data_IF_365370667500
#
_entry.id   IF_365370667500
#
_cell.length_a   1.000
_cell.length_b   1.000
_cell.length_c   1.000
_cell.angle_alpha   90.00
_cell.angle_beta   90.00
_cell.angle_gamma   90.00
#
_symmetry.space_group_name_H-M   'P 1'
#
loop_
_entity.id
_entity.type
_entity.pdbx_description
1 polymer ?
#
# COMPACT_ATOMS: atom_id res chain seq x y z
N UNK A 1 -13.55 17.07 -13.59
CA UNK A 1 -14.86 16.08 -13.42
C UNK A 1 -14.15 14.74 -14.10
N UNK A 2 -14.09 14.95 -15.37
CA UNK A 2 -13.72 13.31 -16.08
C UNK A 2 -12.12 12.95 -15.56
N UNK A 3 -11.37 13.62 -14.91
CA UNK A 3 -10.09 12.82 -14.38
C UNK A 3 -10.33 12.92 -12.78
N UNK A 4 -11.50 13.17 -12.39
CA UNK A 4 -11.46 13.43 -10.79
C UNK A 4 -12.62 11.73 -10.42
N UNK A 5 -13.03 11.26 -11.65
CA UNK A 5 -14.04 10.08 -11.61
C UNK A 5 -13.73 8.95 -12.40
N UNK A 6 -13.23 7.77 -11.86
CA UNK A 6 -12.75 6.56 -12.47
C UNK A 6 -13.44 6.17 -12.43
N UNK A 7 -14.22 5.47 -11.40
CA UNK A 7 -15.19 4.82 -11.34
C UNK A 7 -16.49 5.23 -10.41
N UNK A 8 -17.76 4.44 -11.04
CA UNK A 8 -18.87 4.70 -10.44
C UNK A 8 -19.57 3.50 -9.88
N UNK A 9 -20.38 3.04 -8.81
CA UNK A 9 -20.41 2.24 -8.83
C UNK A 9 -22.03 2.22 -7.58
N UNK A 10 -23.41 1.28 -7.80
CA UNK A 10 -24.33 0.98 -7.43
C UNK A 10 -25.04 -0.06 -7.07
N UNK A 11 -24.97 -0.38 -5.66
CA UNK A 11 -26.24 -1.47 -5.56
C UNK A 11 -27.33 -0.95 -5.73
N UNK A 12 -28.18 -1.84 -6.74
CA UNK A 12 -29.88 -1.83 -6.08
C UNK A 12 -30.67 -3.01 -6.15
N UNK A 13 -31.44 -2.78 -6.14
CA UNK A 13 -32.98 -4.27 -5.41
C UNK A 13 -33.09 -5.02 -7.13
N UNK A 14 -32.69 -5.00 -8.19
CA UNK A 14 -32.82 -5.54 -9.63
C UNK A 14 -32.59 -7.27 -9.42
N UNK A 15 -33.13 -7.91 -9.63
CA UNK A 15 -32.67 -9.43 -10.76
C UNK A 15 -32.29 -9.70 -11.90
N UNK A 16 -31.15 -9.67 -12.58
CA UNK A 16 -30.31 -10.59 -12.19
C UNK A 16 -29.16 -10.03 -11.45
N UNK A 17 -28.67 -8.89 -11.65
CA UNK A 17 -27.52 -7.92 -11.49
C UNK A 17 -27.48 -6.99 -10.03
N UNK A 18 -27.39 -7.46 -9.05
CA UNK A 18 -27.73 -6.24 -7.88
C UNK A 18 -26.37 -5.13 -7.76
N UNK A 19 -25.85 -5.48 -8.81
CA UNK A 19 -24.48 -4.46 -8.53
C UNK A 19 -24.31 -4.03 -9.93
N UNK A 20 -24.18 -2.95 -10.53
CA UNK A 20 -23.19 -2.44 -11.50
C UNK A 20 -22.23 -1.26 -11.43
N UNK A 21 -21.27 -1.82 -12.11
CA UNK A 21 -19.76 -0.73 -12.24
C UNK A 21 -19.66 0.00 -13.27
N UNK A 22 -19.85 1.01 -13.73
CA UNK A 22 -19.64 1.91 -14.74
C UNK A 22 -18.14 2.55 -14.57
N UNK A 23 -17.18 2.20 -15.58
CA UNK A 23 -15.91 2.18 -15.21
C UNK A 23 -15.95 3.91 -16.23
N UNK A 24 -15.10 4.43 -16.03
CA UNK A 24 -14.97 6.13 -16.65
C UNK A 24 -16.64 6.36 -17.24
N UNK A 25 -16.80 7.07 -16.35
CA UNK A 25 -18.44 7.46 -16.73
C UNK A 25 -18.79 8.55 -17.50
N UNK A 26 -16.94 9.21 -17.88
CA UNK A 26 -17.79 10.22 -19.15
C UNK A 26 -16.14 10.15 -20.10
N UNK A 27 -16.82 9.77 -21.00
CA UNK A 27 -16.22 9.25 -22.52
C UNK A 27 -16.57 9.96 -23.60
N UNK A 28 -17.68 10.79 -23.11
CA UNK A 28 -18.25 11.29 -24.15
C UNK A 28 -18.24 12.89 -23.94
N UNK A 29 -17.72 13.78 -24.57
CA UNK A 29 -17.84 15.12 -24.62
C UNK A 29 -19.50 15.85 -24.35
N UNK A 30 -20.76 15.25 -25.22
CA UNK A 30 -21.73 15.32 -24.44
C UNK A 30 -22.35 14.05 -24.20
N UNK A 31 -22.88 14.34 -22.95
CA UNK A 31 -23.71 12.56 -22.72
C UNK A 31 -24.98 12.70 -23.36
N UNK A 32 -25.70 11.17 -23.55
CA UNK A 32 -27.02 11.90 -23.36
C UNK A 32 -27.99 12.18 -22.28
N UNK A 33 -28.15 13.29 -22.71
CA UNK A 33 -29.53 14.24 -21.69
C UNK A 33 -30.65 13.46 -21.10
N UNK A 34 -31.50 13.17 -22.23
CA UNK A 34 -32.10 12.31 -21.72
C UNK A 34 -32.25 10.75 -20.86
N UNK A 35 -31.08 10.24 -21.30
CA UNK A 35 -30.71 9.07 -20.29
C UNK A 35 -30.33 9.27 -19.15
N UNK A 36 -29.64 10.93 -18.92
CA UNK A 36 -29.27 11.37 -17.60
C UNK A 36 -30.02 11.88 -16.90
N UNK A 37 -31.25 11.75 -17.26
CA UNK A 37 -32.42 12.47 -16.70
C UNK A 37 -33.73 11.91 -16.86
N UNK A 38 -33.66 10.33 -17.05
CA UNK A 38 -34.92 9.23 -17.07
C UNK A 38 -35.03 9.19 -15.78
N UNK A 39 -36.71 9.41 -15.64
CA UNK A 39 -37.40 9.60 -14.87
C UNK A 39 -37.55 10.01 -13.89
N UNK A 40 -37.13 11.68 -14.19
CA UNK A 40 -36.64 12.50 -13.35
C UNK A 40 -38.28 13.56 -13.75
N UNK A 41 -38.67 13.54 -14.64
CA UNK A 41 -39.82 14.23 -15.22
C UNK A 41 -39.32 15.57 -15.63
N UNK A 42 -37.77 16.34 -15.75
CA UNK A 42 -37.15 17.43 -16.06
C UNK A 42 -37.42 17.76 -17.42
N UNK A 43 -37.58 19.29 -17.65
CA UNK A 43 -36.92 18.94 -19.25
C UNK A 43 -35.60 18.85 -19.86
N UNK A 44 -35.78 18.18 -20.74
CA UNK A 44 -34.11 18.10 -21.40
C UNK A 44 -33.67 19.71 -22.01
N UNK A 45 -32.30 19.95 -21.24
CA UNK A 45 -31.70 21.35 -21.57
C UNK A 45 -31.03 21.23 -23.05
N UNK A 46 -31.10 22.49 -23.52
CA UNK A 46 -30.99 22.67 -24.47
C UNK A 46 -28.44 22.82 -24.52
N UNK A 47 -28.25 21.89 -25.18
CA UNK A 47 -26.41 21.40 -25.11
C UNK A 47 -25.81 23.01 -25.20
N UNK A 48 -26.40 24.01 -25.82
CA UNK A 48 -26.00 25.52 -25.69
C UNK A 48 -25.59 26.10 -24.29
N UNK A 49 -26.81 25.58 -23.36
CA UNK A 49 -26.53 26.25 -22.21
C UNK A 49 -25.23 25.89 -21.40
N UNK A 50 -24.81 25.08 -21.77
CA UNK A 50 -23.43 23.98 -21.37
C UNK A 50 -22.30 25.15 -22.30
N UNK A 51 -22.17 26.10 -23.18
CA UNK A 51 -21.43 26.74 -23.41
C UNK A 51 -20.65 27.47 -22.85
N UNK A 52 -19.49 27.06 -21.93
CA UNK A 52 -18.96 28.14 -20.98
C UNK A 52 -17.50 27.78 -20.79
N UNK A 53 -16.59 28.17 -21.47
CA UNK A 53 -15.25 29.34 -20.74
C UNK A 53 -13.97 28.58 -20.92
N UNK A 54 -12.99 29.04 -21.07
CA UNK A 54 -11.71 28.85 -21.14
C UNK A 54 -11.53 27.97 -19.90
N UNK A 55 -11.62 26.77 -19.72
CA UNK A 55 -10.97 26.43 -18.20
C UNK A 55 -9.88 25.87 -17.89
N UNK A 56 -8.47 26.57 -17.34
CA UNK A 56 -7.83 26.50 -16.32
C UNK A 56 -7.69 24.70 -16.54
N UNK A 57 -7.13 24.20 -17.42
CA UNK A 57 -6.77 22.42 -17.13
C UNK A 57 -6.15 22.32 -16.09
N UNK A 58 -6.74 22.69 -14.32
CA UNK A 58 -6.01 21.83 -13.24
C UNK A 58 -6.38 20.60 -13.27
N UNK A 59 -5.74 20.02 -12.94
CA UNK A 59 -6.13 18.56 -12.89
C UNK A 59 -5.45 18.23 -10.86
N UNK A 60 -6.71 17.86 -10.42
CA UNK A 60 -6.94 18.01 -8.69
C UNK A 60 -6.21 16.64 -8.37
N UNK A 61 -4.57 16.91 -7.85
CA UNK A 61 -4.11 15.69 -7.12
C UNK A 61 -3.54 15.14 -8.13
N UNK A 62 -2.61 16.03 -9.36
CA UNK A 62 -1.81 15.80 -10.35
C UNK A 62 -1.01 15.44 -9.66
N UNK A 63 -0.26 14.17 -9.90
CA UNK A 63 1.24 13.39 -10.49
C UNK A 63 1.97 13.95 -11.40
N UNK A 64 3.36 14.52 -10.74
CA UNK A 64 4.28 14.84 -11.73
C UNK A 64 5.64 14.16 -11.52
N UNK A 65 6.38 12.81 -11.99
CA UNK A 65 7.09 12.44 -11.79
C UNK A 65 8.33 12.62 -13.01
N UNK A 66 9.17 12.64 -12.17
CA UNK A 66 10.37 12.64 -13.75
C UNK A 66 10.46 11.47 -14.53
N UNK A 67 11.32 11.73 -15.68
CA UNK A 67 11.09 10.80 -16.84
C UNK A 67 12.75 9.66 -15.95
N UNK A 68 12.22 8.97 -16.52
CA UNK A 68 13.24 7.42 -16.37
C UNK A 68 12.46 6.62 -15.77
N UNK A 69 13.37 5.08 -14.91
CA UNK A 69 13.04 3.94 -14.37
C UNK A 69 13.52 4.36 -12.75
N UNK A 70 12.78 3.08 -12.01
CA UNK A 70 13.72 3.28 -10.78
C UNK A 70 13.86 1.94 -10.73
N UNK A 71 15.55 1.63 -10.63
CA UNK A 71 15.87 0.29 -10.12
C UNK A 71 15.79 -0.36 -9.08
N UNK A 72 14.90 -1.59 -8.62
CA UNK A 72 14.71 -2.15 -7.69
C UNK A 72 15.88 -3.39 -7.34
N UNK A 73 15.56 -3.60 -5.94
CA UNK A 73 16.74 -4.70 -5.35
C UNK A 73 18.36 -4.58 -5.89
N UNK A 74 18.83 -3.52 -6.06
CA UNK A 74 19.95 -3.22 -6.19
C UNK A 74 20.83 -3.78 -5.27
N UNK A 75 22.33 -4.27 -5.51
CA UNK A 75 23.42 -4.67 -4.50
C UNK A 75 23.13 -6.52 -4.55
N UNK A 76 21.89 -6.58 -5.07
CA UNK A 76 21.63 -8.54 -4.26
C UNK A 76 22.36 -9.21 -5.33
N UNK A 77 22.19 -10.41 -4.98
CA UNK A 77 23.08 -11.67 -5.79
C UNK A 77 21.86 -12.11 -6.38
N UNK A 78 21.72 -12.41 -7.75
CA UNK A 78 20.43 -12.17 -8.67
C UNK A 78 21.18 -14.18 -9.56
N UNK A 79 20.13 -14.91 -9.88
CA UNK A 79 20.05 -16.21 -10.55
C UNK A 79 18.87 -16.13 -11.08
N UNK A 80 19.21 -16.60 -12.65
CA UNK A 80 18.36 -16.84 -13.36
C UNK A 80 18.25 -18.31 -13.56
N UNK A 81 16.61 -18.89 -13.56
CA UNK A 81 16.43 -20.35 -13.38
C UNK A 81 15.04 -20.56 -14.34
N UNK A 82 15.26 -21.65 -15.10
CA UNK A 82 14.49 -22.15 -16.30
C UNK A 82 13.22 -23.00 -14.79
N UNK A 83 12.00 -22.52 -15.11
CA UNK A 83 10.76 -23.33 -14.21
C UNK A 83 9.71 -24.65 -14.81
N UNK A 84 9.53 -25.02 -15.10
CA UNK A 84 8.31 -25.51 -15.58
C UNK A 84 7.61 -25.77 -14.55
N UNK A 85 6.15 -25.91 -15.39
CA UNK A 85 4.82 -26.32 -14.69
C UNK A 85 4.62 -27.91 -15.09
N UNK A 86 4.66 -28.55 -14.05
CA UNK A 86 4.06 -30.11 -13.90
C UNK A 86 2.37 -30.30 -13.61
N UNK A 87 1.62 -29.04 -13.48
CA UNK A 87 0.54 -29.28 -12.90
C UNK A 87 -0.19 -28.75 -14.58
N UNK A 88 -1.64 -29.97 -14.03
CA UNK A 88 -2.69 -29.70 -14.78
C UNK A 88 -3.62 -28.35 -14.67
N UNK A 89 -3.12 -27.51 -12.94
CA UNK A 89 -3.27 -26.17 -12.92
C UNK A 89 -2.54 -25.25 -12.74
N UNK A 90 -3.10 -23.68 -13.27
CA UNK A 90 -2.23 -22.66 -12.82
C UNK A 90 -1.30 -22.18 -11.52
N UNK A 91 -0.32 -21.91 -12.02
CA UNK A 91 0.26 -21.78 -10.40
C UNK A 91 0.52 -20.54 -10.63
N UNK A 92 0.71 -19.58 -9.38
CA UNK A 92 1.28 -18.28 -9.27
C UNK A 92 1.95 -17.71 -8.31
N UNK A 93 3.42 -17.03 -8.42
CA UNK A 93 4.35 -16.69 -7.29
C UNK A 93 4.33 -15.39 -7.09
N UNK A 94 4.16 -15.01 -6.20
CA UNK A 94 3.91 -13.75 -5.35
C UNK A 94 5.72 -13.30 -5.59
N UNK A 95 6.17 -12.04 -5.64
CA UNK A 95 7.44 -11.27 -5.61
C UNK A 95 8.30 -11.78 -4.12
N UNK A 96 7.49 -11.64 -3.26
CA UNK A 96 8.66 -11.84 -2.02
C UNK A 96 8.23 -13.36 -1.24
N UNK A 97 7.61 -14.52 -1.73
CA UNK A 97 7.59 -15.83 -1.95
C UNK A 97 8.92 -16.76 -1.42
N UNK A 98 9.20 -16.72 -0.93
CA UNK A 98 10.48 -17.98 -0.18
C UNK A 98 10.72 -18.84 -1.93
N UNK A 99 11.39 -18.68 -2.74
CA UNK A 99 11.01 -19.26 -4.30
C UNK A 99 11.82 -20.90 -3.79
N UNK A 100 12.12 -21.47 -3.01
CA UNK A 100 12.56 -22.91 -3.29
C UNK A 100 10.91 -23.86 -2.44
N UNK A 101 9.84 -22.71 -1.87
CA UNK A 101 9.07 -23.08 -0.88
C UNK A 101 7.43 -23.36 -2.11
N UNK A 102 7.92 -22.97 -2.93
CA UNK A 102 7.15 -23.15 -4.09
C UNK A 102 6.66 -24.44 -4.63
N UNK A 103 5.40 -24.07 -5.09
CA UNK A 103 4.22 -25.89 -5.16
C UNK A 103 5.37 -26.75 -5.78
N UNK A 104 5.28 -28.29 -5.22
CA UNK A 104 5.51 -29.21 -5.46
C UNK A 104 5.59 -29.51 -7.19
N UNK A 105 4.99 -29.03 -7.97
CA UNK A 105 4.78 -29.26 -9.37
C UNK A 105 5.30 -28.08 -10.52
N UNK A 106 5.82 -27.00 -9.42
CA UNK A 106 7.04 -26.55 -10.12
C UNK A 106 8.75 -27.28 -10.06
N UNK A 107 8.94 -27.10 -11.41
CA UNK A 107 9.86 -28.47 -11.73
C UNK A 107 11.48 -26.99 -12.06
N UNK A 108 12.57 -27.34 -11.23
CA UNK A 108 13.74 -26.44 -11.17
C UNK A 108 14.72 -26.64 -10.15
N UNK A 109 15.98 -25.68 -10.55
CA UNK A 109 16.83 -25.76 -9.51
C UNK A 109 16.54 -25.44 -8.53
N UNK A 110 16.08 -26.03 -7.48
CA UNK A 110 15.74 -25.82 -6.34
C UNK A 110 16.96 -25.30 -4.73
N UNK A 111 18.01 -26.01 -5.55
CA UNK A 111 19.47 -25.55 -4.65
C UNK A 111 19.79 -24.02 -5.07
N UNK A 112 19.57 -23.92 -6.48
CA UNK A 112 20.04 -22.31 -6.83
C UNK A 112 19.22 -21.30 -6.26
N UNK A 113 18.01 -21.68 -6.27
CA UNK A 113 16.86 -21.44 -5.39
C UNK A 113 16.86 -20.63 -3.96
N UNK A 114 17.55 -21.34 -3.11
CA UNK A 114 17.66 -21.44 -1.71
C UNK A 114 18.06 -20.06 -1.14
N UNK A 115 17.70 -19.42 -0.23
CA UNK A 115 17.43 -18.12 0.11
C UNK A 115 17.01 -16.64 -1.23
N UNK A 116 16.57 -17.19 -2.16
CA UNK A 116 16.14 -16.20 -3.09
C UNK A 116 14.54 -16.25 -3.35
N UNK A 117 13.97 -15.25 -3.63
CA UNK A 117 12.78 -14.97 -4.10
C UNK A 117 12.74 -14.38 -5.42
N UNK A 118 11.19 -14.05 -6.08
CA UNK A 118 11.41 -13.41 -7.59
C UNK A 118 12.09 -11.80 -7.55
N UNK A 119 13.10 -11.90 -8.67
CA UNK A 119 13.55 -10.12 -8.91
C UNK A 119 12.39 -9.59 -9.70
N UNK A 120 11.46 -8.91 -9.09
CA UNK A 120 9.97 -8.57 -9.52
C UNK A 120 9.80 -7.72 -8.73
N UNK A 121 9.03 -6.57 -9.42
CA UNK A 121 8.28 -5.31 -8.53
C UNK A 121 7.34 -5.96 -6.94
N UNK A 122 7.39 -5.49 -6.15
CA UNK A 122 6.53 -5.93 -4.79
C UNK A 122 5.36 -5.61 -5.11
N UNK A 123 4.57 -6.76 -4.45
CA UNK A 123 3.33 -6.91 -4.52
C UNK A 123 3.37 -7.57 -6.19
N UNK A 124 3.50 -7.73 -6.97
CA UNK A 124 3.57 -8.47 -8.38
C UNK A 124 4.02 -9.94 -7.91
N UNK A 125 3.32 -10.74 -9.28
CA UNK A 125 3.30 -12.37 -9.30
C UNK A 125 3.96 -12.70 -10.73
N UNK A 126 4.44 -14.10 -10.97
CA UNK A 126 4.92 -14.73 -12.43
C UNK A 126 3.77 -15.66 -11.66
N UNK A 127 3.36 -15.84 -13.57
CA UNK A 127 2.04 -16.59 -13.30
C UNK A 127 2.68 -18.02 -14.06
N UNK A 128 2.66 -19.52 -13.74
CA UNK A 128 2.97 -20.26 -14.83
C UNK A 128 1.85 -21.27 -15.28
N UNK A 129 1.23 -21.43 -16.80
CA UNK A 129 -0.04 -21.89 -17.33
C UNK A 129 0.40 -23.39 -16.97
N UNK A 130 -0.07 -24.53 -17.37
CA UNK A 130 -0.28 -26.04 -17.70
C UNK A 130 0.79 -25.90 -18.27
N UNK A 131 1.76 -26.92 -17.75
CA UNK A 131 2.83 -27.04 -19.10
C UNK A 131 3.98 -26.17 -19.30
N UNK A 132 3.63 -24.80 -19.35
CA UNK A 132 4.23 -23.56 -19.30
C UNK A 132 5.82 -23.93 -18.62
N UNK A 133 6.82 -23.84 -19.74
CA UNK A 133 8.55 -23.46 -19.12
C UNK A 133 8.63 -22.58 -19.49
N UNK A 134 8.96 -21.39 -18.33
CA UNK A 134 9.73 -19.87 -18.52
C UNK A 134 11.13 -19.92 -17.63
N UNK A 135 11.85 -18.76 -18.36
CA UNK A 135 13.13 -18.41 -17.57
C UNK A 135 12.29 -16.99 -16.48
N UNK A 136 12.67 -17.11 -15.06
CA UNK A 136 12.48 -16.53 -14.41
C UNK A 136 13.83 -15.76 -13.70
N UNK A 137 14.41 -14.91 -13.42
CA UNK A 137 15.02 -13.89 -12.18
C UNK A 137 14.78 -14.04 -11.00
N UNK A 138 15.90 -14.72 -10.38
CA UNK A 138 15.71 -15.05 -8.62
C UNK A 138 16.59 -13.32 -8.06
N UNK A 139 16.38 -12.95 -6.87
CA UNK A 139 17.12 -12.00 -5.98
C UNK A 139 17.35 -12.99 -4.92
N UNK A 140 18.59 -12.71 -3.97
CA UNK A 140 18.37 -13.25 -2.48
C UNK A 140 17.90 -12.19 -1.79
N UNK A 141 16.96 -12.97 -1.00
CA UNK A 141 16.75 -12.49 0.25
C UNK A 141 17.59 -11.49 1.06
N UNK A 142 17.68 -10.30 1.68
CA UNK A 142 18.05 -9.49 2.54
C UNK A 142 17.83 -9.80 4.05
N UNK A 143 18.03 -8.47 5.20
CA UNK A 143 18.05 -9.09 6.33
C UNK A 143 18.69 -9.86 7.14
N UNK A 144 18.47 -10.42 8.14
CA UNK A 144 18.89 -11.71 8.37
C UNK A 144 19.24 -12.90 7.63
N UNK A 145 18.44 -13.23 6.74
CA UNK A 145 18.63 -14.07 5.73
C UNK A 145 17.66 -15.63 6.58
N UNK A 146 16.64 -15.08 7.24
CA UNK A 146 16.39 -16.25 7.64
C UNK A 146 14.67 -16.66 7.36
N UNK A 147 14.55 -17.96 6.82
CA UNK A 147 13.31 -18.25 5.86
C UNK A 147 12.57 -19.12 7.08
N UNK A 148 11.23 -18.38 6.62
CA UNK A 148 9.92 -18.88 7.60
C UNK A 148 8.87 -19.27 6.73
N UNK A 149 8.09 -20.20 7.28
CA UNK A 149 6.87 -20.84 6.81
C UNK A 149 6.74 -21.46 5.03
N UNK A 150 5.58 -21.40 4.74
CA UNK A 150 5.68 -21.66 3.00
C UNK A 150 5.06 -23.24 3.16
N UNK A 151 6.09 -24.19 3.02
CA UNK A 151 6.14 -25.79 2.75
C UNK A 151 7.09 -26.46 3.87
N UNK A 152 8.18 -25.41 4.49
CA UNK A 152 8.52 -25.83 5.98
C UNK A 152 10.05 -26.65 5.26
N UNK A 153 10.33 -26.58 3.93
CA UNK A 153 11.52 -27.13 3.16
C UNK A 153 12.59 -26.41 3.90
N UNK A 154 13.11 -25.44 3.78
CA UNK A 154 14.13 -25.27 4.71
C UNK A 154 14.02 -24.04 5.42
N UNK A 155 13.01 -24.29 6.40
CA UNK A 155 13.37 -23.69 7.59
C UNK A 155 14.31 -22.80 8.28
N UNK A 156 14.71 -21.74 8.67
CA UNK A 156 15.73 -21.14 10.05
C UNK A 156 16.70 -20.10 8.92
N UNK A 157 17.80 -19.99 9.36
CA UNK A 157 18.66 -19.16 9.22
C UNK A 157 19.30 -19.84 7.29
N UNK A 158 19.48 -18.89 6.18
CA UNK A 158 20.36 -19.38 5.10
C UNK A 158 21.51 -20.00 5.79
N UNK A 159 22.19 -21.19 5.20
CA UNK A 159 23.13 -22.02 5.82
C UNK A 159 23.49 -23.27 4.11
N UNK A 160 24.57 -22.98 3.67
CA UNK A 160 24.82 -23.93 2.29
C UNK A 160 25.15 -25.29 3.02
N UNK A 161 25.87 -25.20 4.05
CA UNK A 161 26.18 -26.75 4.73
C UNK A 161 25.01 -27.56 4.77
N UNK A 162 23.79 -26.88 4.91
CA UNK A 162 21.96 -27.58 4.61
C UNK A 162 21.54 -27.93 3.34
N UNK A 163 22.38 -27.54 2.49
CA UNK A 163 21.79 -28.07 1.01
C UNK A 163 21.39 -29.51 1.17
N UNK A 164 22.40 -30.39 1.32
CA UNK A 164 22.35 -31.92 1.15
C UNK A 164 21.33 -32.31 2.05
N UNK A 165 20.69 -31.87 3.25
CA UNK A 165 19.77 -32.21 4.03
C UNK A 165 18.08 -31.96 3.28
N UNK A 166 18.30 -30.72 2.91
CA UNK A 166 16.53 -29.76 2.20
C UNK A 166 17.08 -30.44 0.75
N UNK A 167 17.73 -30.98 -0.04
CA UNK A 167 17.64 -31.61 -1.09
C UNK A 167 17.08 -33.57 -0.65
N UNK A 168 17.59 -33.75 0.02
CA UNK A 168 16.95 -35.09 0.95
C UNK A 168 14.77 -34.85 1.23
N UNK A 169 14.94 -33.80 1.88
CA UNK A 169 13.38 -33.18 2.17
C UNK A 169 12.88 -32.92 0.72
N UNK A 170 13.22 -32.37 -0.11
CA UNK A 170 12.44 -32.10 -1.69
C UNK A 170 12.33 -33.37 -1.73
N UNK A 171 13.24 -34.55 -1.92
CA UNK A 171 12.78 -35.46 -3.12
C UNK A 171 11.75 -36.47 -1.45
N UNK A 172 12.09 -36.64 -0.73
CA UNK A 172 11.18 -37.45 0.29
C UNK A 172 9.72 -36.66 0.31
N UNK A 173 9.80 -35.56 0.05
CA UNK A 173 7.94 -35.06 0.24
C UNK A 173 7.49 -34.57 -1.25
N UNK A 174 8.60 -34.67 -2.54
CA UNK A 174 7.98 -35.08 -3.89
C UNK A 174 7.77 -33.86 -4.83
N UNK A 175 8.78 -33.06 -4.34
CA UNK A 175 9.18 -31.54 -4.72
C UNK A 175 9.91 -31.85 -6.36
N UNK A 176 9.10 -31.23 -7.23
CA UNK A 176 9.73 -31.57 -8.25
C UNK A 176 11.13 -30.59 -8.40
N UNK A 177 12.13 -31.22 -8.48
CA UNK A 177 13.61 -30.80 -8.72
C UNK A 177 14.55 -31.39 -10.15
N UNK A 178 15.06 -30.05 -10.88
CA UNK A 178 15.76 -30.40 -11.90
C UNK A 178 17.63 -29.52 -11.89
N UNK A 179 18.65 -30.01 -11.77
CA UNK A 179 19.55 -29.54 -11.60
C UNK A 179 19.70 -28.55 -12.92
N UNK A 180 20.12 -27.72 -13.08
CA UNK A 180 20.74 -26.59 -14.16
C UNK A 180 22.25 -26.17 -14.36
N UNK A 181 22.47 -26.35 -14.84
CA UNK A 181 24.38 -25.39 -15.36
C UNK A 181 24.41 -24.37 -14.80
N UNK A 182 25.52 -24.25 -13.59
CA UNK A 182 26.03 -23.21 -12.82
C UNK A 182 26.32 -22.04 -13.78
N UNK A 183 26.57 -22.13 -14.90
CA UNK A 183 27.09 -21.11 -15.97
C UNK A 183 25.66 -20.76 -16.32
N UNK A 184 24.51 -20.67 -16.53
CA UNK A 184 23.62 -19.87 -16.66
C UNK A 184 23.31 -18.55 -15.61
N UNK A 185 23.98 -18.93 -13.85
CA UNK A 185 24.46 -17.94 -13.35
C UNK A 185 25.44 -16.34 -13.92
N UNK A 186 25.61 -16.93 -14.97
CA UNK A 186 27.07 -15.69 -15.64
C UNK A 186 26.31 -14.84 -16.81
N UNK A 187 24.97 -14.92 -17.06
CA UNK A 187 24.76 -13.79 -18.13
C UNK A 187 24.36 -12.53 -17.28
N UNK A 188 24.84 -11.12 -17.95
CA UNK A 188 25.74 -9.89 -17.32
C UNK A 188 24.55 -9.45 -16.35
N UNK A 189 25.19 -8.26 -15.51
CA UNK A 189 24.34 -7.24 -14.79
C UNK A 189 23.19 -6.24 -15.33
N UNK A 190 22.75 -6.62 -16.44
CA UNK A 190 22.08 -5.89 -16.93
C UNK A 190 20.62 -6.23 -17.56
N UNK A 191 19.59 -6.57 -16.50
CA UNK A 191 18.57 -6.58 -16.46
C UNK A 191 18.35 -6.18 -14.94
N UNK A 192 18.28 -5.48 -14.06
CA UNK A 192 17.98 -5.61 -12.93
C UNK A 192 16.60 -5.48 -12.56
N UNK A 193 15.38 -5.48 -11.33
CA UNK A 193 13.97 -5.12 -11.94
C UNK A 193 13.88 -3.70 -12.04
N UNK A 194 13.24 -3.32 -12.85
CA UNK A 194 13.42 -2.13 -13.56
C UNK A 194 11.89 -1.59 -13.47
N UNK A 195 11.35 -0.68 -13.21
CA UNK A 195 9.96 0.02 -13.07
C UNK A 195 9.74 1.02 -13.88
N UNK A 196 9.23 2.02 -15.15
CA UNK A 196 9.19 2.83 -15.68
C UNK A 196 8.60 4.12 -13.59
N UNK A 197 9.47 5.42 -13.66
CA UNK A 197 8.54 5.41 -12.60
C UNK A 197 7.55 6.32 -12.18
N UNK A 198 6.40 6.58 -12.92
CA UNK A 198 5.09 6.89 -13.40
C UNK A 198 4.33 5.69 -13.03
N UNK A 199 4.70 4.22 -13.53
CA UNK A 199 4.64 3.33 -12.72
C UNK A 199 4.76 2.83 -11.57
N UNK A 200 5.81 2.72 -11.20
CA UNK A 200 6.27 3.20 -9.47
C UNK A 200 5.67 4.02 -8.82
N UNK A 201 5.33 5.20 -9.47
CA UNK A 201 4.06 6.14 -8.29
C UNK A 201 2.90 5.67 -8.30
N UNK A 202 2.63 5.23 -9.47
CA UNK A 202 0.89 4.27 -9.63
C UNK A 202 0.58 3.64 -8.35
N UNK A 203 1.76 2.52 -8.44
CA UNK A 203 1.85 1.18 -7.96
C UNK A 203 2.01 1.64 -6.17
N UNK A 204 2.86 2.39 -5.85
CA UNK A 204 3.38 2.74 -4.57
C UNK A 204 3.46 4.05 -3.95
N UNK A 205 2.56 5.15 -5.07
CA UNK A 205 3.04 6.38 -4.11
C UNK A 205 4.14 6.97 -4.74
N UNK A 206 4.40 8.40 -4.59
CA UNK A 206 5.11 9.01 -5.61
C UNK A 206 6.83 8.80 -4.68
N UNK A 207 8.02 9.02 -4.78
CA UNK A 207 8.97 8.78 -4.22
C UNK A 207 9.72 10.53 -4.23
N UNK A 208 11.06 10.08 -3.71
CA UNK A 208 12.05 11.48 -3.89
C UNK A 208 12.27 12.26 -5.19
N UNK A 209 11.93 13.07 -5.38
CA UNK A 209 11.72 14.05 -6.45
C UNK A 209 10.50 14.28 -7.12
N UNK A 210 9.45 13.08 -7.56
CA UNK A 210 8.14 13.38 -7.44
C UNK A 210 7.82 14.61 -7.21
N UNK A 211 6.73 15.12 -7.91
CA UNK A 211 5.84 16.29 -7.24
C UNK A 211 3.99 15.57 -7.25
N UNK A 212 3.52 16.13 -5.89
CA UNK A 212 2.07 16.39 -6.05
C UNK A 212 1.31 17.83 -6.01
N UNK A 213 0.67 18.02 -6.55
CA UNK A 213 -0.27 18.48 -6.55
C UNK A 213 -1.69 18.86 -5.91
N UNK A 214 -1.58 20.18 -4.21
CA UNK A 214 -2.64 19.73 -3.16
C UNK A 214 -3.71 20.40 -4.16
N UNK A 215 -4.95 19.12 -3.78
CA UNK A 215 -6.20 19.25 -4.53
C UNK A 215 -6.64 20.10 -5.89
N UNK A 216 -7.29 20.70 -6.13
CA UNK A 216 -7.18 21.67 -7.08
C UNK A 216 -6.59 22.82 -7.20
N UNK A 217 -5.44 23.30 -6.11
CA UNK A 217 -4.60 24.60 -5.78
C UNK A 217 -4.04 24.59 -6.59
N UNK A 218 -3.18 25.87 -6.53
CA UNK A 218 -1.60 25.93 -7.21
C UNK A 218 -0.47 25.53 -6.49
N UNK A 219 -0.81 24.75 -5.62
CA UNK A 219 0.31 24.30 -4.59
C UNK A 219 0.75 22.90 -5.00
N UNK A 220 2.49 23.34 -5.10
CA UNK A 220 3.01 21.71 -5.83
C UNK A 220 3.79 21.51 -4.79
N UNK A 221 4.03 20.02 -3.78
CA UNK A 221 4.62 19.69 -3.30
C UNK A 221 5.55 18.75 -3.48
N UNK A 222 6.81 18.66 -3.61
CA UNK A 222 8.01 17.81 -3.78
C UNK A 222 8.47 16.50 -2.76
N UNK A 223 8.49 15.13 -2.95
CA UNK A 223 8.85 14.39 -2.25
C UNK A 223 10.49 14.88 -1.76
N UNK A 224 10.66 15.20 -0.77
CA UNK A 224 11.84 15.47 -0.44
C UNK A 224 13.12 14.07 0.06
N UNK A 225 12.46 13.13 0.49
CA UNK A 225 12.96 12.03 1.16
C UNK A 225 11.96 10.94 0.94
N UNK A 226 13.02 9.52 0.50
CA UNK A 226 11.96 8.18 0.40
C UNK A 226 12.71 7.38 1.35
N UNK A 227 11.71 7.21 2.75
CA UNK A 227 12.54 6.01 3.51
C UNK A 227 12.36 4.86 3.82
N UNK A 228 11.47 4.39 2.46
CA UNK A 228 11.53 3.05 1.71
C UNK A 228 12.84 1.99 1.04
N UNK A 229 12.78 1.35 0.35
CA UNK A 229 13.61 0.28 -0.30
C UNK A 229 13.10 -0.40 -1.40
N UNK A 230 13.39 0.12 -2.64
CA UNK A 230 12.57 -0.21 -3.38
C UNK A 230 12.69 -1.82 -4.14
N UNK A 231 12.02 -2.13 -4.17
CA UNK A 231 11.22 -3.91 -4.20
C UNK A 231 11.53 -4.51 -3.05
N UNK A 232 11.09 -4.01 -1.96
CA UNK A 232 10.49 -4.30 -1.29
C UNK A 232 9.71 -3.75 0.08
N UNK A 233 9.05 -2.60 -0.81
CA UNK A 233 7.63 -2.20 -0.72
C UNK A 233 6.88 -2.99 0.16
N UNK A 234 6.27 -2.62 1.67
CA UNK A 234 4.84 -2.98 1.92
C UNK A 234 3.85 -2.40 1.18
N UNK A 235 3.28 -4.37 0.69
CA UNK A 235 2.25 -4.11 0.28
C UNK A 235 1.32 -5.11 0.67
N UNK A 236 0.27 -4.83 0.78
CA UNK A 236 -0.97 -5.88 1.46
C UNK A 236 -1.72 -6.37 0.41
N UNK A 237 -2.10 -7.65 0.31
CA UNK A 237 -3.06 -8.41 -0.02
C UNK A 237 -3.28 -9.62 -1.15
N UNK A 238 -3.63 -10.32 -1.41
CA UNK A 238 -3.48 -11.77 -2.09
C UNK A 238 -2.06 -12.13 -3.30
N UNK A 239 -1.62 -12.51 -2.74
CA UNK A 239 -0.52 -12.90 -3.28
C UNK A 239 0.23 -12.09 -3.29
N UNK A 240 0.54 -10.81 -2.25
CA UNK A 240 1.18 -9.60 -2.28
C UNK A 240 2.58 -10.39 -0.81
N UNK A 241 3.25 -9.05 -0.65
CA UNK A 241 4.41 -8.73 0.47
C UNK A 241 3.85 -9.02 1.67
N UNK A 242 2.97 -8.35 2.31
CA UNK A 242 2.62 -8.53 3.51
C UNK A 242 1.63 -10.07 3.54
N UNK A 243 2.71 -11.09 4.09
CA UNK A 243 2.42 -12.48 4.44
C UNK A 243 3.41 -13.07 4.79
N UNK A 244 2.93 -14.46 6.22
CA UNK A 244 3.93 -14.93 6.80
C UNK A 244 5.12 -15.39 6.03
N UNK A 245 6.36 -14.98 7.26
CA UNK A 245 7.68 -15.26 6.98
C UNK A 245 7.92 -14.44 5.29
N UNK A 246 6.90 -13.60 4.82
CA UNK A 246 7.75 -12.72 3.94
C UNK A 246 7.78 -11.38 4.14
N UNK A 247 7.12 -10.20 3.48
CA UNK A 247 6.75 -9.35 4.90
C UNK A 247 6.54 -9.12 5.89
N UNK A 248 5.74 -10.16 6.06
CA UNK A 248 5.37 -10.11 7.85
C UNK A 248 6.07 -11.28 8.21
N UNK A 249 7.15 -10.86 9.71
CA UNK A 249 7.80 -11.66 10.30
C UNK A 249 7.13 -12.89 11.24
N UNK A 250 7.34 -13.84 10.79
CA UNK A 250 6.98 -15.32 11.38
C UNK A 250 7.61 -15.61 13.01
N UNK A 251 6.63 -15.76 13.95
CA UNK A 251 7.36 -16.21 15.40
C UNK A 251 7.52 -14.69 16.07
N UNK A 252 7.51 -13.63 15.82
CA UNK A 252 7.29 -12.69 16.55
C UNK A 252 5.92 -12.29 17.34
N UNK A 253 6.16 -11.70 18.52
CA UNK A 253 4.91 -12.15 19.57
C UNK A 253 4.49 -10.48 19.20
N UNK A 254 3.17 -10.73 19.85
CA UNK A 254 2.36 -9.49 19.69
C UNK A 254 3.16 -7.82 20.81
N UNK A 255 4.00 -8.42 21.57
CA UNK A 255 4.56 -7.13 22.59
C UNK A 255 5.67 -6.50 21.58
N UNK A 256 6.32 -7.50 20.69
CA UNK A 256 7.43 -6.77 19.68
C UNK A 256 7.04 -5.92 18.31
N UNK A 257 5.76 -7.00 17.76
CA UNK A 257 5.54 -6.37 16.33
C UNK A 257 4.35 -5.23 16.30
N UNK A 258 4.22 -4.19 15.27
CA UNK A 258 3.36 -3.86 15.73
C UNK A 258 1.75 -4.05 15.70
N UNK A 259 0.94 -3.17 16.15
CA UNK A 259 -0.72 -2.73 15.81
C UNK A 259 -1.29 -3.14 14.84
N UNK A 260 -0.53 -1.38 13.73
CA UNK A 260 -0.93 -1.12 12.73
C UNK A 260 0.39 -0.81 11.92
N UNK A 261 0.55 -0.77 10.30
CA UNK A 261 1.14 -0.33 10.17
C UNK A 261 0.57 0.42 8.69
N UNK A 262 0.76 1.80 8.60
CA UNK A 262 0.31 2.64 7.22
C UNK A 262 1.24 2.64 6.11
N UNK A 263 1.12 2.04 5.08
CA UNK A 263 2.09 1.48 4.52
C UNK A 263 2.48 2.50 3.02
N UNK A 264 3.68 2.80 2.82
CA UNK A 264 3.97 3.71 1.46
C UNK A 264 3.68 5.00 1.86
N UNK A 265 2.99 5.57 2.80
CA UNK A 265 2.21 7.26 2.94
C UNK A 265 3.39 8.30 2.08
N UNK A 266 2.83 9.10 1.96
CA UNK A 266 3.56 10.39 1.79
C UNK A 266 2.83 11.38 2.74
N UNK A 267 3.93 11.55 3.57
CA UNK A 267 3.69 12.10 4.82
C UNK A 267 3.53 13.77 4.04
N UNK A 268 2.88 14.59 4.95
CA UNK A 268 2.92 16.02 4.80
C UNK A 268 3.02 16.78 6.12
N UNK A 269 4.18 17.29 6.74
CA UNK A 269 4.36 17.60 7.81
C UNK A 269 5.09 18.38 8.28
N UNK A 270 5.05 19.40 9.55
CA UNK A 270 5.96 20.58 9.36
C UNK A 270 7.16 20.42 9.82
N UNK A 271 7.31 19.13 10.70
CA UNK A 271 8.46 18.97 11.34
C UNK A 271 9.47 18.24 10.82
N UNK A 272 8.84 17.10 10.05
CA UNK A 272 9.45 15.85 9.35
C UNK A 272 9.79 16.24 7.77
N UNK A 273 9.18 17.19 7.20
CA UNK A 273 8.87 17.68 5.94
C UNK A 273 8.51 16.99 4.97
N UNK A 274 8.28 16.75 3.73
CA UNK A 274 7.73 16.11 3.07
C UNK A 274 8.07 14.86 2.50
N UNK A 275 8.19 14.01 2.97
CA UNK A 275 8.73 12.20 3.23
C UNK A 275 7.42 11.28 1.87
N UNK A 276 8.17 10.33 2.07
CA UNK A 276 7.76 9.01 1.61
C UNK A 276 8.21 7.72 2.52
N UNK A 277 7.15 6.96 3.59
CA UNK A 277 7.26 6.28 4.41
C UNK A 277 6.39 5.60 4.84
N UNK A 278 6.81 4.06 5.72
CA UNK A 278 5.84 3.36 6.39
C UNK A 278 5.83 3.72 7.75
N UNK A 279 4.34 4.15 8.30
CA UNK A 279 4.28 4.94 9.70
C UNK A 279 3.51 3.72 10.55
N UNK A 280 4.22 2.91 11.40
CA UNK A 280 4.03 2.24 12.63
C UNK A 280 3.45 2.55 13.86
N UNK A 281 2.00 2.05 14.18
CA UNK A 281 1.63 2.22 15.43
C UNK A 281 1.53 1.29 16.68
N UNK A 282 1.42 1.59 17.55
CA UNK A 282 1.87 0.62 18.69
C UNK A 282 1.01 1.53 20.33
N UNK A 283 0.16 0.65 20.42
CA UNK A 283 -0.39 1.29 21.92
C UNK A 283 -1.37 2.73 21.34
N UNK A 284 -2.08 2.74 20.08
CA UNK A 284 -2.66 4.02 20.01
C UNK A 284 -1.73 5.28 19.43
N UNK A 285 -0.53 5.12 19.44
CA UNK A 285 0.77 5.67 19.41
C UNK A 285 1.27 5.64 18.70
N UNK A 286 2.09 6.31 17.79
CA UNK A 286 2.98 6.42 16.36
C UNK A 286 4.61 6.05 17.35
N UNK A 287 5.17 4.82 16.63
CA UNK A 287 6.08 4.61 17.44
C UNK A 287 7.36 4.51 16.09
N UNK A 288 6.97 4.54 14.98
CA UNK A 288 8.18 4.83 14.29
C UNK A 288 7.91 4.95 12.46
N UNK A 289 9.11 6.33 11.85
CA UNK A 289 7.91 6.96 11.06
C UNK A 289 9.72 5.82 10.01
N UNK A 290 9.51 5.75 8.93
CA UNK A 290 10.68 4.62 8.00
C UNK A 290 10.28 3.72 7.64
N UNK A 291 11.11 2.22 7.23
CA UNK A 291 10.99 1.26 6.50
C UNK A 291 10.26 0.30 7.35
N UNK A 292 8.96 -0.38 7.58
CA UNK A 292 8.39 -1.14 7.81
C UNK A 292 9.00 -2.89 7.03
N UNK A 293 7.97 -3.57 7.64
CA UNK A 293 8.27 -5.22 7.39
C UNK A 293 9.12 -5.91 8.24
N UNK A 294 9.48 -6.99 7.09
CA UNK A 294 10.27 -7.96 8.11
C UNK A 294 11.66 -7.96 7.80
N UNK A 295 12.68 -7.70 9.27
CA UNK A 295 14.03 -7.70 9.22
C UNK A 295 14.77 -9.17 8.74
N UNK A 296 13.83 -9.81 8.62
CA UNK A 296 14.41 -11.48 7.89
C UNK A 296 15.10 -11.66 6.96
N UNK A 297 14.18 -10.91 5.79
CA UNK A 297 14.28 -11.27 4.48
C UNK A 297 14.10 -9.65 3.85
N UNK A 298 14.58 -8.57 4.67
CA UNK A 298 14.09 -7.57 3.88
C UNK A 298 15.19 -6.25 4.00
N UNK A 299 15.90 -5.48 3.59
CA UNK A 299 16.61 -4.48 3.65
C UNK A 299 16.29 -3.62 4.27
N UNK A 300 17.06 -3.11 5.18
CA UNK A 300 17.18 -1.77 6.31
C UNK A 300 15.35 -1.47 7.23
N UNK A 301 14.76 -2.89 7.25
CA UNK A 301 13.53 -2.61 8.22
C UNK A 301 14.21 -2.21 9.55
N UNK A 302 13.35 -1.40 10.11
CA UNK A 302 13.42 -0.35 11.14
C UNK A 302 13.22 -1.34 12.48
N UNK A 303 13.99 -1.96 12.92
CA UNK A 303 13.62 -2.73 14.55
C UNK A 303 12.55 -2.77 15.12
N UNK A 304 11.77 -0.95 15.36
CA UNK A 304 10.55 -0.78 15.89
C UNK A 304 9.49 -0.59 14.37
N UNK A 305 9.63 -1.21 13.78
CA UNK A 305 8.74 -1.39 12.82
C UNK A 305 8.44 -2.75 11.87
N UNK A 306 8.32 -3.90 12.88
CA UNK A 306 7.84 -5.09 12.21
C UNK A 306 6.72 -5.72 12.45
N UNK A 307 6.53 -5.70 11.11
CA UNK A 307 5.00 -6.41 10.88
C UNK A 307 5.07 -8.20 11.04
N UNK A 308 4.57 -8.56 11.94
CA UNK A 308 3.88 -9.64 12.54
C UNK A 308 2.56 -10.39 12.19
N UNK A 309 2.26 -11.21 12.41
CA UNK A 309 0.66 -11.99 12.42
C UNK A 309 -0.41 -11.11 13.13
N UNK A 310 -0.13 -10.11 14.26
CA UNK A 310 -0.95 -9.60 15.06
C UNK A 310 -1.35 -8.05 14.17
N UNK A 311 -0.11 -7.70 13.25
CA UNK A 311 -0.01 -6.40 12.84
C UNK A 311 -1.28 -5.99 11.81
N UNK A 312 -2.24 -4.96 11.93
CA UNK A 312 -2.91 -4.83 10.71
C UNK A 312 -2.49 -3.92 9.65
N UNK A 313 -2.66 -3.19 8.46
CA UNK A 313 -2.58 -3.24 7.51
C UNK A 313 -3.51 -1.96 7.29
N UNK A 314 -2.65 -0.49 6.76
CA UNK A 314 -3.68 0.39 6.11
C UNK A 314 -2.60 0.92 5.00
N UNK A 315 -3.39 0.82 3.59
CA UNK A 315 -2.61 1.19 2.39
C UNK A 315 -2.66 2.56 2.30
N UNK A 316 -1.30 3.29 2.53
CA UNK A 316 -1.55 4.80 2.35
C UNK A 316 -0.61 4.96 0.94
N UNK A 317 -0.29 4.00 0.06
CA UNK A 317 0.04 3.86 -1.25
C UNK A 317 -0.59 5.24 -2.03
N UNK A 318 -0.33 6.07 -2.61
CA UNK A 318 -1.36 7.28 -3.20
C UNK A 318 -2.03 8.01 -2.76
N UNK A 319 -2.10 8.21 -1.40
CA UNK A 319 -2.47 8.43 -0.58
C UNK A 319 -1.56 9.87 0.04
N UNK A 320 -1.83 11.18 0.99
CA UNK A 320 -1.05 11.86 1.49
C UNK A 320 -1.72 11.87 2.93
N UNK A 321 -0.29 11.49 4.12
CA UNK A 321 -0.81 11.43 5.29
C UNK A 321 -0.36 12.68 6.14
N UNK A 322 -1.41 13.35 6.79
CA UNK A 322 -0.65 14.43 7.68
C UNK A 322 -1.54 13.76 9.24
N UNK A 323 -0.53 15.17 10.51
CA UNK A 323 -1.28 14.90 11.55
C UNK A 323 -2.90 15.59 11.31
N UNK A 324 -3.85 14.78 12.79
CA UNK A 324 -4.87 15.70 12.80
C UNK A 324 -4.91 16.91 13.18
N UNK A 325 -5.79 17.88 12.46
CA UNK A 325 -5.81 19.02 12.78
C UNK A 325 -6.41 19.59 14.16
N UNK A 326 -5.30 20.58 14.46
CA UNK A 326 -6.05 20.75 15.73
C UNK A 326 -6.63 22.72 15.95
N UNK A 327 -8.34 22.65 16.46
CA UNK A 327 -8.65 23.85 16.09
C UNK A 327 -8.35 24.46 18.01
N UNK A 328 -7.83 25.69 17.60
CA UNK A 328 -7.73 26.05 19.18
C UNK A 328 -8.61 27.14 19.58
N UNK A 329 -9.45 27.22 18.79
CA UNK A 329 -10.82 28.46 18.57
C UNK A 329 -12.06 28.11 18.61
N UNK A 330 -12.77 27.07 19.48
CA UNK A 330 -13.75 26.71 18.93
C UNK A 330 -15.20 27.03 20.18
N UNK A 331 -15.97 27.62 19.72
CA UNK A 331 -17.36 27.68 20.42
C UNK A 331 -18.36 26.50 20.84
N UNK A 332 -18.52 26.01 21.75
CA UNK A 332 -19.27 24.96 22.19
C UNK A 332 -20.45 24.95 22.18
N UNK A 333 -21.34 25.65 20.84
CA UNK A 333 -22.68 25.51 20.78
C UNK A 333 -23.37 24.57 20.35
N UNK A 334 -22.96 23.51 20.20
CA UNK A 334 -23.74 22.37 19.99
C UNK A 334 -22.65 21.67 19.70
N UNK A 335 -23.19 19.65 19.97
CA UNK A 335 -22.45 18.50 19.95
C UNK A 335 -22.09 18.57 18.12
N UNK A 336 -23.20 18.82 17.44
CA UNK A 336 -22.93 18.89 15.91
C UNK A 336 -21.96 18.62 15.28
N UNK A 337 -20.95 20.30 15.70
CA UNK A 337 -20.23 20.63 15.73
C UNK A 337 -18.54 19.18 15.61
N UNK A 338 -18.69 19.10 16.49
CA UNK A 338 -17.61 17.87 17.03
C UNK A 338 -17.68 17.06 15.75
N UNK A 339 -18.96 16.19 15.10
CA UNK A 339 -19.05 15.62 13.68
C UNK A 339 -18.35 16.35 12.47
N UNK A 340 -18.42 17.18 12.56
CA UNK A 340 -17.93 18.21 11.38
C UNK A 340 -16.53 18.35 11.67
N UNK A 341 -15.78 18.56 12.85
CA UNK A 341 -14.82 18.90 12.89
C UNK A 341 -13.80 17.57 12.53
N UNK A 342 -14.50 16.67 13.14
CA UNK A 342 -14.02 15.05 12.78
C UNK A 342 -13.93 14.82 10.97
N UNK A 343 -14.99 15.34 10.67
CA UNK A 343 -15.02 14.92 9.13
C UNK A 343 -14.28 15.48 8.32
N UNK A 344 -13.66 16.66 8.68
CA UNK A 344 -12.89 18.09 8.06
C UNK A 344 -11.79 17.40 8.30
N UNK A 345 -11.12 16.35 9.40
CA UNK A 345 -10.03 16.06 9.73
C UNK A 345 -9.41 16.95 10.81
N UNK A 346 -10.14 17.43 11.55
CA UNK A 346 -10.10 18.29 13.11
C UNK A 346 -10.24 16.82 14.15
N UNK A 347 -9.02 16.46 14.97
CA UNK A 347 -8.90 15.53 16.14
C UNK A 347 -8.78 16.20 17.15
N UNK A 348 -8.47 17.29 17.33
CA UNK A 348 -8.56 17.86 18.57
C UNK A 348 -9.10 19.58 18.56
N UNK A 349 -9.90 19.84 19.54
CA UNK A 349 -10.82 21.02 20.38
C UNK A 349 -10.10 21.97 20.53
N UNK A 350 -9.72 23.11 21.24
CA UNK A 350 -9.52 23.69 22.59
C UNK A 350 -10.69 24.87 22.05
N UNK A 351 -11.26 24.98 23.58
CA UNK A 351 -12.27 26.89 23.51
C UNK A 351 -12.90 26.12 24.97
N UNK A 352 -14.60 26.63 24.51
CA UNK A 352 -15.22 26.76 25.25
C UNK A 352 -16.93 27.21 25.10
N UNK A 353 -17.75 26.88 26.10
CA UNK A 353 -19.09 26.73 25.67
C UNK A 353 -19.48 25.90 26.63
N UNK A 354 -21.40 26.25 26.97
CA UNK A 354 -21.96 25.79 27.30
C UNK A 354 -23.55 25.67 27.08
N UNK A 355 -23.71 24.92 25.45
CA UNK A 355 -24.16 24.80 24.58
C UNK A 355 -24.62 26.72 23.58
N UNK A 356 -26.35 26.36 23.05
CA UNK A 356 -26.19 27.77 22.13
C UNK A 356 -26.81 29.06 22.84
N UNK A 357 -25.73 29.21 24.52
CA UNK A 357 -26.02 30.57 25.38
C UNK A 357 -25.79 31.75 24.47
N UNK A 358 -25.92 32.95 24.57
CA UNK A 358 -25.21 33.89 24.56
C UNK A 358 -24.09 34.05 24.56
N UNK A 359 -23.68 33.85 25.67
CA UNK A 359 -22.48 33.86 26.08
C UNK A 359 -21.51 33.35 25.31
N UNK A 360 -20.98 31.47 25.20
CA UNK A 360 -21.17 31.26 24.03
C UNK A 360 -21.13 31.15 22.69
N UNK A 361 -22.34 32.00 21.90
CA UNK A 361 -22.05 32.24 20.99
C UNK A 361 -21.33 33.60 20.80
N UNK A 362 -20.70 34.34 21.57
CA UNK A 362 -19.89 35.27 21.37
C UNK A 362 -18.34 35.11 22.02
N UNK A 363 -18.64 34.20 23.09
CA UNK A 363 -16.94 34.21 23.91
C UNK A 363 -16.80 32.15 24.26
N UNK A 364 -15.54 31.98 23.65
CA UNK A 364 -14.71 30.36 24.02
C UNK A 364 -14.67 30.89 25.58
N UNK A 365 -15.56 30.55 26.65
CA UNK A 365 -16.01 30.56 27.60
C UNK A 365 -16.78 29.09 28.52
N UNK A 366 -16.22 28.78 29.10
CA UNK A 366 -17.09 27.66 30.15
C UNK A 366 -17.14 28.16 31.89
N UNK A 367 -17.99 28.99 32.05
CA UNK A 367 -17.57 30.60 33.12
C UNK A 367 -17.89 30.14 34.61
N UNK A 368 -17.96 28.63 35.01
CA UNK A 368 -18.21 28.20 36.38
C UNK A 368 -17.88 26.52 36.36
N UNK A 369 -17.19 26.37 37.28
CA UNK A 369 -16.87 24.95 37.56
C UNK A 369 -18.64 23.77 37.61
N UNK A 370 -19.41 24.19 37.82
CA UNK A 370 -20.59 23.40 37.08
C UNK A 370 -20.68 22.80 35.70
N UNK A 371 -20.17 23.90 34.92
CA UNK A 371 -20.50 24.17 33.77
C UNK A 371 -19.60 23.48 32.83
N UNK A 372 -18.02 23.54 33.56
CA UNK A 372 -17.47 23.01 33.22
C UNK A 372 -17.35 21.54 33.40
N UNK A 373 -17.69 20.91 34.77
CA UNK A 373 -17.95 19.46 35.02
C UNK A 373 -18.84 18.82 34.11
N UNK A 374 -20.53 19.81 33.51
CA UNK A 374 -21.21 19.30 33.04
C UNK A 374 -20.59 18.79 31.04
N UNK A 375 -19.98 19.90 30.70
CA UNK A 375 -18.94 19.58 29.30
C UNK A 375 -18.08 18.56 29.58
N UNK A 376 -17.78 18.26 30.70
CA UNK A 376 -16.86 16.35 30.62
C UNK A 376 -17.57 15.75 30.22
N UNK A 377 -19.11 15.79 31.15
CA UNK A 377 -19.63 14.23 31.38
C UNK A 377 -20.55 14.07 29.84
N UNK A 378 -19.99 14.78 28.59
CA UNK A 378 -20.01 14.92 27.62
C UNK A 378 -19.30 13.79 27.22
N UNK A 379 -18.62 12.76 27.48
CA UNK A 379 -17.92 11.84 27.11
C UNK A 379 -18.58 10.11 26.72
N UNK A 380 -19.62 10.59 26.76
CA UNK A 380 -20.40 8.99 26.51
C UNK A 380 -21.55 9.56 25.44
N UNK A 381 -21.40 10.70 24.84
CA UNK A 381 -21.98 10.29 23.43
C UNK A 381 -21.87 10.97 21.94
N UNK A 382 -20.42 10.73 21.85
CA UNK A 382 -19.49 10.63 20.77
C UNK A 382 -19.16 9.09 20.01
#
# INVERSE_FOLDING_TARGET
MPISIGVYEIINTLPPAPQVTVHQPIVLDDGNLELALYGSFLPIPDLSLFNGGNCLHVVPGQLYTENGDIEMNVGRKTANITVTSLCDRPIQVGSHYHFLEVNKFLQFDRTQAYGKRLNIPAGTAVRFEPGETREVQLVEIAGNSVIHGGNFLSDGKFDESKIAAILENIKSRGFAHKTQDANILKRPKTNLCVMPRHIYAHTYGPTTGDCVRLGDTSLIIEVEKDLTVYGDECKFGGGKVLREGMGQMAGVSAADALDTVITNALIVDAVTGIIKADVGIKDGMIVGIGKAGNPDVMANVNTNLICGATTEAIAGEGLILTAGALDAHVHFICPQLAREAVASGVTTMFGGGTGPATGSNATTCTPGPNHIKYAFLCDFLC
#
